data_IF_946089682835
#
_entry.id   IF_946089682835
#
_cell.length_a   1.000
_cell.length_b   1.000
_cell.length_c   1.000
_cell.angle_alpha   90.00
_cell.angle_beta   90.00
_cell.angle_gamma   90.00
#
_symmetry.space_group_name_H-M   'P 1'
#
loop_
_entity.id
_entity.type
_entity.pdbx_description
1 polymer ?
#
# COMPACT_ATOMS: atom_id res chain seq x y z
N UNK A 1 20.95 -28.74 -9.84
CA UNK A 1 20.53 -27.63 -10.57
C UNK A 1 21.24 -26.58 -9.47
N UNK A 2 21.21 -26.17 -10.68
CA UNK A 2 21.65 -24.61 -10.47
C UNK A 2 20.27 -23.40 -9.84
N UNK A 3 20.50 -22.67 -9.31
CA UNK A 3 19.59 -21.45 -8.76
C UNK A 3 19.34 -20.75 -9.83
N UNK A 4 18.36 -20.55 -10.38
CA UNK A 4 17.76 -19.37 -11.19
C UNK A 4 18.68 -18.11 -10.89
N UNK A 5 19.14 -17.04 -12.15
CA UNK A 5 19.34 -16.26 -12.12
C UNK A 5 19.28 -15.16 -11.65
N UNK A 6 19.15 -14.00 -10.76
CA UNK A 6 17.95 -13.14 -10.83
C UNK A 6 18.36 -12.48 -11.85
N UNK A 7 16.83 -11.57 -12.28
CA UNK A 7 16.60 -11.21 -13.51
C UNK A 7 15.15 -9.95 -13.21
N UNK A 8 15.82 -9.27 -13.80
CA UNK A 8 14.49 -7.70 -13.84
C UNK A 8 13.49 -8.71 -14.88
N UNK A 9 12.35 -8.34 -14.33
CA UNK A 9 11.21 -8.23 -14.90
C UNK A 9 9.86 -7.10 -14.67
N UNK A 10 8.98 -7.05 -15.48
CA UNK A 10 8.05 -6.21 -15.13
C UNK A 10 6.94 -7.30 -14.40
N UNK A 11 6.46 -6.81 -13.20
CA UNK A 11 5.45 -7.40 -12.55
C UNK A 11 3.83 -6.78 -13.08
N UNK A 12 3.66 -5.71 -13.22
CA UNK A 12 2.84 -5.23 -13.28
C UNK A 12 2.55 -3.85 -14.23
N UNK A 13 1.35 -3.24 -14.54
CA UNK A 13 1.11 -2.13 -15.03
C UNK A 13 0.10 -1.15 -14.01
N UNK A 14 0.73 -0.46 -13.21
CA UNK A 14 -0.41 0.03 -11.96
C UNK A 14 -1.36 1.28 -13.05
N UNK A 15 -1.36 1.65 -13.98
CA UNK A 15 -2.62 2.24 -14.33
C UNK A 15 -3.53 1.82 -15.19
N UNK A 16 -2.93 0.26 -16.05
CA UNK A 16 -3.69 -0.56 -16.04
C UNK A 16 -4.55 -1.51 -15.23
N UNK A 17 -3.70 -1.56 -13.77
CA UNK A 17 -5.13 -2.34 -13.00
C UNK A 17 -6.01 -1.49 -12.35
N UNK A 18 -5.74 0.21 -12.50
CA UNK A 18 -6.49 1.13 -11.86
C UNK A 18 -7.02 1.05 -12.57
N UNK A 19 -7.21 1.00 -14.05
CA UNK A 19 -8.04 1.85 -14.86
C UNK A 19 -9.40 0.54 -14.95
N UNK A 20 -8.94 -1.08 -14.41
CA UNK A 20 -10.40 -1.58 -14.90
C UNK A 20 -11.31 -1.23 -13.85
N UNK A 21 -12.60 -1.53 -14.12
CA UNK A 21 -13.86 -0.87 -13.68
C UNK A 21 -14.48 -2.07 -13.91
N UNK A 22 -16.19 -1.70 -12.70
CA UNK A 22 -15.47 -1.25 -11.47
C UNK A 22 -15.42 -1.82 -10.73
N UNK A 23 -14.91 -1.57 -9.50
CA UNK A 23 -13.27 -2.01 -8.57
C UNK A 23 -14.16 -1.68 -7.60
N UNK A 24 -14.29 -2.92 -6.45
CA UNK A 24 -14.41 -2.42 -5.59
C UNK A 24 -12.93 -2.31 -4.24
N UNK A 25 -13.33 -1.71 -3.43
CA UNK A 25 -12.04 -1.73 -2.44
C UNK A 25 -11.62 -2.32 -2.06
N UNK A 26 -10.13 -1.97 -1.79
CA UNK A 26 -9.39 -3.48 -1.62
C UNK A 26 -7.99 -3.55 -2.20
N UNK A 27 -7.27 -4.33 -2.41
CA UNK A 27 -6.07 -4.84 -2.85
C UNK A 27 -6.16 -5.23 -4.30
N UNK A 28 -5.55 -4.90 -5.24
CA UNK A 28 -5.73 -4.90 -6.87
C UNK A 28 -4.57 -5.44 -7.05
N UNK A 29 -3.35 -5.83 -6.43
CA UNK A 29 -1.96 -6.41 -6.75
C UNK A 29 -1.40 -6.20 -5.76
N UNK A 30 -0.94 -7.43 -5.64
CA UNK A 30 0.70 -7.43 -4.25
C UNK A 30 1.46 -8.35 -4.68
N UNK A 31 2.91 -7.91 -4.28
CA UNK A 31 4.00 -8.69 -4.67
C UNK A 31 3.76 -10.26 -3.94
N UNK A 32 4.44 -10.65 -4.63
CA UNK A 32 4.40 -12.29 -4.08
C UNK A 32 5.16 -13.08 -4.65
N UNK A 33 6.52 -12.35 -5.11
CA UNK A 33 7.87 -12.84 -5.29
C UNK A 33 8.51 -13.39 -4.22
N UNK A 34 8.66 -15.32 -4.42
CA UNK A 34 9.55 -16.00 -3.46
C UNK A 34 10.54 -15.29 -2.81
N UNK A 35 11.30 -15.31 -1.12
CA UNK A 35 11.86 -14.56 -0.74
C UNK A 35 12.40 -13.54 -1.33
N UNK A 36 11.71 -12.40 -1.02
CA UNK A 36 11.19 -11.32 -1.30
C UNK A 36 11.96 -10.29 -0.10
N UNK A 37 12.35 -9.17 0.13
CA UNK A 37 13.04 -8.34 1.15
C UNK A 37 11.87 -7.10 1.37
N UNK A 38 10.80 -7.22 0.12
CA UNK A 38 10.28 -5.76 0.13
C UNK A 38 8.65 -6.42 0.20
N UNK A 39 7.43 -6.23 0.60
CA UNK A 39 6.31 -5.73 -0.05
C UNK A 39 5.60 -4.87 -0.41
N UNK A 40 4.96 -5.09 -1.41
CA UNK A 40 4.47 -4.19 -2.17
C UNK A 40 3.01 -4.40 -2.39
N UNK A 41 1.78 -3.38 -2.81
CA UNK A 41 0.76 -4.05 -2.94
C UNK A 41 -0.02 -2.36 -3.27
N UNK A 42 -1.07 -2.64 -4.53
CA UNK A 42 -1.73 -1.71 -5.09
C UNK A 42 -3.02 -1.46 -4.48
N UNK A 43 -3.62 -0.55 -3.97
CA UNK A 43 -5.32 -0.49 -3.06
C UNK A 43 -5.77 0.40 -3.79
N UNK A 44 -6.98 0.11 -3.92
CA UNK A 44 -7.93 1.07 -4.20
C UNK A 44 -9.36 1.31 -3.03
N UNK A 45 -9.03 2.50 -3.22
CA UNK A 45 -10.54 2.99 -2.44
C UNK A 45 -11.33 4.02 -3.27
N UNK A 46 -12.73 3.39 -3.29
CA UNK A 46 -13.62 4.02 -4.01
C UNK A 46 -13.88 5.31 -3.31
N UNK A 47 -15.00 6.59 -3.93
CA UNK A 47 -14.96 7.66 -3.58
C UNK A 47 -15.34 7.76 -2.09
N UNK A 48 -14.89 8.28 -1.50
CA UNK A 48 -15.56 8.63 0.09
C UNK A 48 -15.31 6.73 1.21
N UNK A 49 -14.28 6.20 0.59
CA UNK A 49 -14.01 5.28 1.70
C UNK A 49 -12.85 5.73 2.29
N UNK A 50 -12.56 4.81 3.28
CA UNK A 50 -11.56 5.39 4.21
C UNK A 50 -10.56 4.08 4.57
N UNK A 51 -9.72 4.05 5.29
CA UNK A 51 -8.67 3.41 5.80
C UNK A 51 -8.87 4.16 6.93
N UNK A 52 -9.55 3.46 8.21
CA UNK A 52 -9.43 3.92 9.36
C UNK A 52 -8.29 5.02 10.35
N UNK A 53 -8.15 5.50 11.32
CA UNK A 53 -6.94 6.00 12.05
C UNK A 53 -6.51 4.62 12.70
N UNK A 54 -4.94 4.39 12.35
CA UNK A 54 -3.96 3.44 12.61
C UNK A 54 -2.73 3.66 13.06
N UNK A 55 -1.54 3.27 13.71
CA UNK A 55 -0.47 3.72 14.00
C UNK A 55 0.31 2.06 13.23
N UNK A 56 1.10 2.32 12.42
CA UNK A 56 1.72 0.86 12.25
C UNK A 56 3.22 1.04 13.11
N UNK A 57 3.23 0.17 14.10
CA UNK A 57 4.63 0.24 14.76
C UNK A 57 5.79 0.02 14.11
N UNK A 58 6.01 -0.62 13.30
CA UNK A 58 7.28 -1.30 13.05
C UNK A 58 7.86 -1.21 11.74
N UNK A 59 7.10 -0.80 10.68
CA UNK A 59 7.38 -0.41 9.26
C UNK A 59 7.28 0.95 8.81
N UNK A 60 8.66 1.44 8.42
CA UNK A 60 8.15 2.31 7.55
C UNK A 60 7.58 2.18 6.14
N UNK A 61 6.62 2.75 5.26
CA UNK A 61 5.78 2.98 4.36
C UNK A 61 6.20 4.09 3.55
N UNK A 62 6.60 3.70 2.49
CA UNK A 62 6.38 4.62 0.50
C UNK A 62 5.02 4.73 0.23
N UNK A 63 4.33 5.60 0.40
CA UNK A 63 3.04 5.65 -0.80
C UNK A 63 2.70 6.12 -2.09
N UNK A 64 2.65 5.94 -3.07
CA UNK A 64 2.33 6.70 -3.89
C UNK A 64 1.42 6.58 -4.11
N UNK A 65 0.79 7.61 -4.78
CA UNK A 65 -0.76 8.17 -5.14
C UNK A 65 -0.67 7.86 -6.85
N UNK A 66 -1.46 6.94 -7.18
CA UNK A 66 -1.03 6.40 -8.73
C UNK A 66 -2.49 6.78 -9.58
N UNK A 67 -3.63 7.13 -8.99
CA UNK A 67 -4.56 7.81 -9.36
C UNK A 67 -5.77 8.77 -8.37
N UNK A 68 -6.32 9.58 -8.59
CA UNK A 68 -7.20 9.97 -8.01
C UNK A 68 -6.57 10.43 -7.07
N UNK A 69 -7.42 10.67 -5.70
CA UNK A 69 -6.48 11.59 -4.22
C UNK A 69 -7.62 11.49 -3.40
N UNK A 70 -7.39 12.28 -2.46
CA UNK A 70 -7.85 12.57 -1.14
C UNK A 70 -7.07 13.02 0.34
N UNK A 71 -7.13 12.61 1.47
CA UNK A 71 -6.66 13.16 2.82
C UNK A 71 -6.09 11.92 3.27
N UNK A 72 -4.68 12.57 3.67
CA UNK A 72 -4.48 11.65 4.73
C UNK A 72 -4.59 13.03 5.98
N UNK A 73 -5.11 12.28 7.11
CA UNK A 73 -5.36 12.76 8.55
C UNK A 73 -3.97 12.18 9.66
N UNK A 74 -3.35 13.37 10.35
CA UNK A 74 -2.54 12.50 11.34
C UNK A 74 -2.74 13.63 12.54
N UNK A 75 -2.07 13.37 13.34
CA UNK A 75 -2.19 14.25 14.45
C UNK A 75 -1.66 15.88 14.44
N UNK A 76 -1.00 16.18 13.57
CA UNK A 76 -0.43 17.07 13.24
C UNK A 76 -1.41 17.97 12.44
N UNK A 77 -2.33 17.37 11.38
CA UNK A 77 -3.34 17.78 10.72
C UNK A 77 -3.39 16.93 9.45
N UNK A 78 -4.04 17.49 8.54
CA UNK A 78 -4.65 16.86 7.27
C UNK A 78 -3.93 17.42 6.27
N UNK A 79 -3.45 16.52 5.56
CA UNK A 79 -2.19 16.24 3.73
C UNK A 79 -3.06 15.88 2.79
N UNK A 80 -3.20 17.02 2.19
CA UNK A 80 -3.92 16.62 0.67
C UNK A 80 -3.06 15.70 -0.15
N UNK A 81 -3.97 14.51 -0.42
CA UNK A 81 -2.69 13.52 -1.89
C UNK A 81 -3.54 13.42 -3.15
N UNK A 82 -2.51 13.85 -3.82
CA UNK A 82 -3.25 13.80 -5.19
C UNK A 82 -2.14 12.80 -6.16
N UNK A 83 -2.88 12.47 -7.32
CA UNK A 83 -1.84 11.72 -8.47
C UNK A 83 -0.55 12.33 -8.79
N UNK A 84 0.72 11.21 -8.46
CA UNK A 84 2.14 11.39 -8.48
C UNK A 84 2.78 11.62 -7.23
N UNK A 85 1.87 11.84 -5.72
CA UNK A 85 2.42 12.03 -4.84
C UNK A 85 2.88 11.25 -4.06
N UNK A 86 4.41 10.81 -3.79
CA UNK A 86 4.59 10.13 -3.08
C UNK A 86 5.21 10.88 -1.33
N UNK A 87 4.54 9.81 -0.68
CA UNK A 87 4.73 9.90 0.89
C UNK A 87 4.89 9.44 1.41
N UNK A 88 5.71 9.68 2.79
CA UNK A 88 6.81 9.30 3.67
C UNK A 88 5.61 9.06 5.22
N UNK A 89 5.72 7.80 5.26
CA UNK A 89 4.96 7.48 6.51
C UNK A 89 5.65 6.76 7.45
N UNK A 90 6.54 7.28 8.12
CA UNK A 90 7.37 6.50 9.55
C UNK A 90 6.66 5.49 10.17
N UNK A 91 7.77 4.96 10.60
CA UNK A 91 7.04 4.20 11.20
C UNK A 91 6.35 5.04 12.75
N UNK A 92 5.77 3.91 13.78
CA UNK A 92 5.29 4.64 14.86
C UNK A 92 4.42 5.80 14.58
N UNK A 93 4.13 6.57 13.06
CA UNK A 93 3.23 7.76 12.86
C UNK A 93 1.81 6.82 12.41
N UNK A 94 0.91 7.97 13.14
CA UNK A 94 -0.58 7.34 13.30
C UNK A 94 -1.58 8.30 12.03
N UNK A 95 -2.00 7.77 11.23
CA UNK A 95 -2.75 8.11 10.22
C UNK A 95 -4.24 7.33 9.88
N UNK A 96 -4.71 8.34 9.45
CA UNK A 96 -5.87 7.63 8.39
C UNK A 96 -6.09 8.08 6.75
N UNK A 97 -6.56 7.56 5.77
CA UNK A 97 -6.83 7.86 4.75
C UNK A 97 -8.54 7.91 4.04
N UNK A 98 -9.07 8.88 3.67
CA UNK A 98 -10.25 8.81 3.22
C UNK A 98 -9.60 9.59 1.31
N UNK A 99 -10.78 8.89 0.73
CA UNK A 99 -10.79 8.88 -0.58
C UNK A 99 -11.50 10.43 -1.10
N UNK A 100 -11.53 11.12 -2.27
CA UNK A 100 -11.95 12.14 -2.32
C UNK A 100 -13.15 11.63 -3.88
N UNK A 101 -13.37 12.62 -4.50
CA UNK A 101 -14.76 12.16 -5.38
C UNK A 101 -14.39 10.87 -6.38
N UNK A 102 -12.99 11.55 -6.55
CA UNK A 102 -12.55 9.83 -7.74
C UNK A 102 -12.26 9.03 -7.13
N UNK A 103 -11.95 8.82 -6.19
CA UNK A 103 -11.39 7.37 -5.66
C UNK A 103 -10.10 7.90 -5.26
N UNK A 104 -9.30 6.52 -4.61
CA UNK A 104 -7.75 6.68 -4.57
C UNK A 104 -7.12 5.92 -4.84
N UNK A 105 -6.39 5.63 -5.87
CA UNK A 105 -5.12 4.28 -5.83
C UNK A 105 -3.77 4.79 -5.60
N UNK A 106 -3.23 3.68 -4.85
CA UNK A 106 -2.40 3.98 -3.94
C UNK A 106 -1.10 2.40 -3.96
N UNK A 107 -0.01 3.18 -3.66
CA UNK A 107 1.05 1.89 -4.04
C UNK A 107 1.71 1.84 -2.72
N UNK A 108 1.58 0.86 -1.92
CA UNK A 108 2.17 1.25 -0.86
C UNK A 108 3.63 0.14 -0.79
N UNK A 109 4.99 0.42 -0.28
CA UNK A 109 6.39 -0.44 -0.47
C UNK A 109 6.54 0.12 1.33
N UNK A 110 7.09 -1.43 1.81
CA UNK A 110 7.62 -1.60 2.84
C UNK A 110 8.50 -2.41 3.12
N UNK A 111 9.71 -3.20 4.28
CA UNK A 111 10.21 -4.24 4.09
C UNK A 111 9.27 -4.89 4.71
N UNK A 112 9.45 -6.33 4.03
CA UNK A 112 8.91 -7.82 3.85
C UNK A 112 8.29 -7.74 5.72
N UNK A 113 6.98 -8.26 6.41
CA UNK A 113 7.19 -8.87 7.52
C UNK A 113 7.77 -9.85 7.45
N UNK A 114 8.18 -10.36 8.76
CA UNK A 114 8.91 -11.61 9.45
C UNK A 114 8.31 -12.38 8.87
N UNK A 115 8.55 -13.47 8.45
CA UNK A 115 7.17 -14.34 8.48
C UNK A 115 6.57 -14.83 9.14
N UNK A 116 5.45 -15.93 8.93
CA UNK A 116 4.68 -15.76 9.65
C UNK A 116 4.74 -16.81 11.10
N UNK A 117 5.30 -15.22 11.71
CA UNK A 117 5.59 -15.99 13.04
C UNK A 117 4.64 -15.99 13.80
N UNK A 118 3.62 -16.75 12.94
CA UNK A 118 2.55 -17.13 13.71
C UNK A 118 3.15 -17.75 15.00
N UNK A 119 3.98 -18.98 14.91
CA UNK A 119 4.30 -19.63 15.76
C UNK A 119 4.15 -19.16 17.42
N UNK A 120 4.30 -18.00 17.23
CA UNK A 120 4.58 -17.28 18.62
C UNK A 120 3.27 -16.88 19.21
N UNK A 121 2.30 -16.98 18.36
CA UNK A 121 0.93 -16.40 18.44
C UNK A 121 0.22 -16.89 19.56
N UNK A 122 0.75 -17.32 20.29
CA UNK A 122 -0.63 -18.38 20.80
C UNK A 122 -1.85 -18.04 21.14
N UNK A 123 -2.85 -19.04 21.12
CA UNK A 123 -3.90 -17.68 20.95
C UNK A 123 -3.96 -17.36 19.62
N UNK A 124 -3.06 -17.35 19.05
CA UNK A 124 -3.37 -16.18 18.11
C UNK A 124 -2.91 -17.32 17.20
#
# INVERSE_FOLDING_TARGET
MPAEQPRLRVLADVHQLVGDSPVPSGARWALAEPGRQLDANLIHLPAGHRVDTHTEPDLDVVLVVVAGGGIATTPEGEQTLADGNVVWLPRGSTRSLIAGGEGLSYLTVHRRRPGLQIRNRPGQ
#
